data_IF_321913185984
#
_entry.id   IF_321913185984
#
_cell.length_a   1.000
_cell.length_b   1.000
_cell.length_c   1.000
_cell.angle_alpha   90.00
_cell.angle_beta   90.00
_cell.angle_gamma   90.00
#
_symmetry.space_group_name_H-M   'P 1'
#
loop_
_entity.id
_entity.type
_entity.pdbx_description
1 polymer ?
#
# COMPACT_ATOMS: atom_id res chain seq x y z
N UNK A 1 9.25 5.99 16.06
CA UNK A 1 8.84 5.97 14.47
C UNK A 1 7.58 6.16 14.11
N UNK A 2 7.62 7.32 13.17
CA UNK A 2 6.12 7.89 13.16
C UNK A 2 5.94 6.98 12.04
N UNK A 3 4.01 6.07 12.58
CA UNK A 3 2.93 5.67 11.66
C UNK A 3 2.98 6.49 10.79
N UNK A 4 2.32 5.84 9.41
CA UNK A 4 1.75 6.89 8.41
C UNK A 4 0.81 5.82 7.68
N UNK A 5 -0.38 6.61 7.30
CA UNK A 5 -1.20 6.06 6.06
C UNK A 5 -1.75 7.32 5.14
N UNK A 6 -1.66 6.50 3.84
CA UNK A 6 -3.09 7.61 3.18
C UNK A 6 -4.44 7.44 2.98
N UNK A 7 -4.85 8.22 2.91
CA UNK A 7 -6.39 8.43 2.73
C UNK A 7 -7.18 9.04 1.38
N UNK A 8 -7.86 8.49 0.66
CA UNK A 8 -8.86 9.08 -0.38
C UNK A 8 -9.56 10.27 0.34
N UNK A 9 -9.37 11.72 0.25
CA UNK A 9 -10.52 12.25 -0.20
C UNK A 9 -12.06 12.58 -0.59
N UNK A 10 -12.82 12.50 0.23
CA UNK A 10 -14.33 12.84 -1.04
C UNK A 10 -14.55 14.18 -1.02
N UNK A 11 -13.40 14.73 -1.56
CA UNK A 11 -13.38 16.10 -2.44
C UNK A 11 -14.56 16.03 -3.88
N UNK A 12 -15.65 17.05 -3.29
CA UNK A 12 -16.15 16.27 -4.77
C UNK A 12 -15.84 16.43 -6.13
N UNK A 13 -15.04 17.41 -6.46
CA UNK A 13 -14.32 17.66 -7.90
C UNK A 13 -13.28 16.63 -8.25
N UNK A 14 -12.67 16.35 -7.01
CA UNK A 14 -11.11 15.78 -7.41
C UNK A 14 -10.32 15.65 -6.04
N UNK A 15 -10.31 13.94 -5.87
CA UNK A 15 -10.26 13.25 -5.10
C UNK A 15 -8.68 13.57 -4.65
N UNK A 16 -8.19 14.17 -3.57
CA UNK A 16 -6.71 14.32 -3.16
C UNK A 16 -6.24 12.97 -2.39
N UNK A 17 -4.96 12.50 -2.13
CA UNK A 17 -4.64 11.46 -0.91
C UNK A 17 -4.21 12.56 0.35
N UNK A 18 -4.75 12.44 1.18
CA UNK A 18 -4.46 12.63 2.25
C UNK A 18 -3.20 11.60 3.33
N UNK A 19 -1.65 12.14 3.54
CA UNK A 19 -1.23 11.97 4.34
C UNK A 19 -1.49 11.26 6.43
N UNK A 20 -1.77 10.69 6.70
CA UNK A 20 -2.07 10.87 8.31
C UNK A 20 -0.68 10.26 8.77
N UNK A 21 0.21 11.05 9.59
CA UNK A 21 0.67 10.96 10.40
C UNK A 21 1.22 10.47 12.01
N UNK A 22 0.70 9.69 12.27
CA UNK A 22 0.87 9.28 13.88
C UNK A 22 2.54 9.38 14.54
N UNK A 23 2.61 10.78 15.48
CA UNK A 23 4.06 10.21 16.20
C UNK A 23 4.13 9.26 17.78
N UNK A 24 5.55 9.04 17.60
CA UNK A 24 5.48 8.01 19.26
C UNK A 24 4.61 8.75 20.07
N UNK A 25 4.79 9.73 20.15
CA UNK A 25 4.21 10.66 21.26
C UNK A 25 2.52 10.66 21.41
N UNK A 26 2.01 10.19 20.22
CA UNK A 26 0.95 9.88 20.00
C UNK A 26 0.07 10.93 19.41
N UNK A 27 1.01 12.17 18.95
CA UNK A 27 0.26 13.18 18.22
C UNK A 27 -0.50 12.66 16.27
N UNK A 28 -1.33 13.34 15.96
CA UNK A 28 -1.44 12.98 14.47
C UNK A 28 -1.58 14.19 13.69
N UNK A 29 -0.77 14.30 12.61
CA UNK A 29 -0.43 15.04 11.31
C UNK A 29 -0.87 14.65 9.89
N UNK A 30 -1.66 15.94 9.91
CA UNK A 30 -1.56 15.82 8.85
C UNK A 30 -1.35 16.39 7.65
N UNK A 31 -0.68 15.59 6.32
CA UNK A 31 0.36 15.88 4.83
C UNK A 31 1.60 16.41 5.58
N UNK A 32 2.36 15.73 6.83
CA UNK A 32 3.25 15.70 7.28
C UNK A 32 4.73 15.13 6.47
N UNK A 33 5.48 15.25 6.21
CA UNK A 33 6.60 14.62 5.17
C UNK A 33 7.88 14.79 5.77
N UNK A 34 8.40 13.61 6.05
CA UNK A 34 9.63 13.73 6.28
C UNK A 34 11.11 12.96 5.23
N UNK A 35 12.06 12.71 5.64
CA UNK A 35 13.01 12.32 5.03
C UNK A 35 13.42 11.53 6.18
N UNK A 36 13.68 10.19 5.70
CA UNK A 36 14.12 8.78 6.60
C UNK A 36 15.10 8.32 5.77
N UNK A 37 16.14 7.46 6.95
CA UNK A 37 17.54 6.64 6.62
C UNK A 37 16.50 5.34 6.15
N UNK A 38 17.35 4.86 5.46
CA UNK A 38 16.93 3.27 5.14
C UNK A 38 17.74 2.62 5.61
N UNK A 39 18.08 2.20 6.19
CA UNK A 39 18.99 1.40 6.91
C UNK A 39 18.66 -0.29 7.09
N UNK A 40 19.08 -1.38 6.51
CA UNK A 40 18.62 -2.54 6.35
C UNK A 40 18.45 -3.07 7.73
N UNK A 41 18.89 -2.27 8.78
CA UNK A 41 18.91 -3.42 9.80
C UNK A 41 17.19 -3.07 10.58
N UNK A 42 16.36 -2.15 9.83
CA UNK A 42 14.70 -1.33 10.16
C UNK A 42 15.11 -0.84 11.22
N UNK A 43 16.33 0.11 11.45
CA UNK A 43 16.96 1.49 11.68
C UNK A 43 16.35 2.90 11.02
N UNK A 44 15.00 2.84 11.23
CA UNK A 44 14.33 3.95 10.41
C UNK A 44 14.32 5.18 11.21
N UNK A 45 15.01 6.09 11.07
CA UNK A 45 15.45 7.18 11.91
C UNK A 45 14.87 8.16 10.92
N UNK A 46 13.86 8.99 11.47
CA UNK A 46 13.62 10.62 10.89
C UNK A 46 14.93 11.44 10.77
N UNK A 47 15.56 11.67 9.46
CA UNK A 47 16.59 12.51 9.56
C UNK A 47 16.23 13.93 9.01
N UNK A 48 15.34 14.48 8.90
CA UNK A 48 14.77 15.59 8.89
C UNK A 48 13.29 16.29 7.86
N UNK A 49 12.34 17.04 8.42
CA UNK A 49 11.05 17.21 7.92
C UNK A 49 11.07 18.02 6.80
N UNK A 50 10.77 17.33 5.95
CA UNK A 50 10.17 18.23 4.23
C UNK A 50 9.14 19.44 4.31
N UNK A 51 8.01 18.61 5.34
CA UNK A 51 6.74 19.24 5.44
C UNK A 51 5.98 19.41 7.03
N UNK A 52 6.13 19.86 7.80
CA UNK A 52 5.47 19.93 9.38
C UNK A 52 4.47 19.30 8.70
N UNK A 53 3.42 19.87 8.15
CA UNK A 53 1.72 18.85 8.39
C UNK A 53 1.06 19.83 9.16
N UNK A 54 0.27 19.56 9.51
CA UNK A 54 -1.01 19.73 10.30
C UNK A 54 -1.24 18.95 10.98
N UNK A 55 -1.37 19.86 12.79
CA UNK A 55 -2.22 19.15 14.03
C UNK A 55 -3.13 18.82 13.69
N UNK A 56 -3.93 17.71 13.67
CA UNK A 56 -4.87 17.48 14.40
C UNK A 56 -5.51 16.79 15.71
N UNK A 57 -6.13 17.40 16.37
CA UNK A 57 -6.53 16.90 17.64
C UNK A 57 -7.61 15.99 17.78
N UNK A 58 -6.91 14.66 17.85
CA UNK A 58 -7.52 13.50 17.96
C UNK A 58 -7.99 13.30 19.64
N UNK A 59 -7.34 13.85 20.61
CA UNK A 59 -8.03 14.16 21.99
C UNK A 59 -8.00 15.08 22.10
N UNK A 60 -8.85 14.83 23.73
CA UNK A 60 -8.89 16.48 24.11
C UNK A 60 -7.98 16.69 25.23
N UNK A 61 -6.81 18.01 24.97
CA UNK A 61 -5.58 18.31 25.91
C UNK A 61 -6.04 18.34 27.11
N UNK A 62 -7.10 18.17 27.47
CA UNK A 62 -7.62 18.47 29.03
C UNK A 62 -7.56 17.02 30.02
N UNK A 63 -8.25 16.15 29.10
CA UNK A 63 -8.34 14.69 30.04
C UNK A 63 -8.25 13.82 29.13
N UNK A 64 -7.37 13.80 27.78
CA UNK A 64 -7.00 12.67 27.16
C UNK A 64 -8.18 11.94 26.63
N UNK A 65 -9.42 12.23 26.55
CA UNK A 65 -10.30 11.31 26.00
C UNK A 65 -10.43 11.80 24.02
N UNK A 66 -10.57 10.67 23.84
CA UNK A 66 -10.90 10.73 22.58
C UNK A 66 -12.10 11.90 21.83
N UNK A 67 -11.50 12.76 20.87
CA UNK A 67 -13.05 13.90 20.48
C UNK A 67 -13.89 12.69 19.82
N UNK A 68 -14.96 12.91 20.64
CA UNK A 68 -16.05 11.49 20.17
C UNK A 68 -17.15 13.03 19.84
N UNK A 69 -16.52 13.64 18.30
CA UNK A 69 -17.21 14.69 17.88
C UNK A 69 -18.16 14.28 16.96
N UNK A 70 -19.60 13.07 17.35
CA UNK A 70 -20.12 12.87 16.70
C UNK A 70 -20.92 13.81 15.63
N UNK A 71 -20.55 13.79 14.04
CA UNK A 71 -21.72 14.21 13.33
C UNK A 71 -22.58 12.99 12.41
N UNK A 72 -23.95 13.40 12.29
CA UNK A 72 -24.86 12.48 11.94
C UNK A 72 -23.86 11.06 11.16
N UNK A 73 -23.49 11.39 10.52
CA UNK A 73 -22.89 10.50 9.49
C UNK A 73 -21.57 10.59 9.39
N UNK A 74 -20.68 10.80 10.56
CA UNK A 74 -19.22 10.34 11.08
C UNK A 74 -18.51 11.03 12.03
N UNK A 75 -17.57 11.25 12.22
CA UNK A 75 -16.90 12.33 13.27
C UNK A 75 -16.06 13.53 12.33
N UNK A 76 -15.93 14.41 13.56
CA UNK A 76 -14.90 15.79 12.82
C UNK A 76 -13.66 15.78 13.78
N UNK A 77 -12.62 15.82 13.35
CA UNK A 77 -11.58 16.49 14.66
C UNK A 77 -10.82 17.84 13.91
N UNK A 78 -10.82 18.50 15.10
CA UNK A 78 -9.88 20.26 15.08
C UNK A 78 -8.44 20.13 14.54
N UNK A 79 -8.31 20.93 13.56
CA UNK A 79 -6.59 21.04 13.13
C UNK A 79 -6.33 22.58 13.18
N UNK A 80 -5.18 22.51 13.72
CA UNK A 80 -4.27 24.18 13.85
C UNK A 80 -4.43 24.87 13.04
N UNK A 81 -4.60 24.66 11.62
CA UNK A 81 -4.16 25.56 10.34
C UNK A 81 -5.40 24.90 9.20
N UNK A 82 -5.45 25.71 7.66
CA UNK A 82 -6.20 25.29 6.97
C UNK A 82 -5.41 23.77 6.12
N UNK A 83 -6.30 23.24 5.74
CA UNK A 83 -5.81 22.25 5.00
C UNK A 83 -5.91 22.11 3.75
N UNK A 84 -4.50 22.48 2.90
CA UNK A 84 -4.12 22.70 1.46
C UNK A 84 -3.65 21.64 0.48
N UNK A 85 -4.03 21.47 -0.51
CA UNK A 85 -3.32 20.55 -1.43
C UNK A 85 -2.77 21.60 -3.18
N UNK A 86 -1.75 22.31 -1.72
CA UNK A 86 -0.74 23.25 -2.75
C UNK A 86 0.74 22.48 -3.45
N UNK A 87 0.99 23.51 -3.85
CA UNK A 87 2.29 23.89 -4.25
C UNK A 87 3.32 22.85 -3.99
N UNK A 88 3.23 23.24 -2.40
CA UNK A 88 4.03 22.34 -1.44
C UNK A 88 4.27 21.07 -1.04
N UNK A 89 2.91 20.73 -1.11
CA UNK A 89 2.23 19.47 -0.90
C UNK A 89 2.69 18.40 -2.21
N UNK A 90 2.54 19.28 -3.55
CA UNK A 90 2.78 18.38 -4.71
C UNK A 90 4.83 18.56 -4.54
N UNK A 91 4.92 19.28 -4.60
CA UNK A 91 6.13 19.34 -4.35
C UNK A 91 6.76 18.35 -3.38
N UNK A 92 6.27 17.82 -2.28
CA UNK A 92 6.52 16.85 -1.36
C UNK A 92 6.21 15.50 -1.54
N UNK A 93 5.11 15.50 -2.61
CA UNK A 93 4.52 14.60 -3.19
C UNK A 93 5.50 13.96 -4.34
N UNK A 94 5.99 14.20 -4.99
CA UNK A 94 7.07 13.72 -5.83
C UNK A 94 8.11 12.46 -5.91
N UNK A 95 8.51 12.75 -4.50
CA UNK A 95 9.83 12.24 -3.95
C UNK A 95 8.96 10.75 -3.38
N UNK A 96 7.56 10.59 -2.85
CA UNK A 96 7.10 10.03 -1.96
C UNK A 96 6.42 8.57 -2.55
N UNK A 97 7.00 7.97 -1.53
CA UNK A 97 6.52 5.83 -1.86
C UNK A 97 4.93 6.78 -1.26
N UNK A 98 4.45 6.31 -2.52
CA UNK A 98 2.85 6.08 -1.59
C UNK A 98 2.50 4.43 -1.38
N UNK A 99 2.41 4.32 -0.21
CA UNK A 99 1.87 2.76 0.35
C UNK A 99 0.84 3.21 1.16
N UNK A 100 -0.35 2.47 0.71
CA UNK A 100 -1.54 2.31 0.92
C UNK A 100 -2.00 0.76 1.03
N UNK A 101 -2.36 0.41 2.30
CA UNK A 101 -3.71 -0.84 2.58
C UNK A 101 -4.40 -1.09 1.87
N UNK A 102 -4.87 -2.37 1.34
CA UNK A 102 -5.94 -2.41 0.33
C UNK A 102 -7.15 -2.17 0.93
N UNK A 103 -7.43 -2.16 1.73
CA UNK A 103 -8.87 -1.75 3.02
C UNK A 103 -9.33 -0.24 2.92
N UNK A 104 -7.96 0.63 2.92
CA UNK A 104 -7.90 1.94 2.99
C UNK A 104 -8.20 2.58 1.02
N UNK A 105 -8.35 1.90 0.41
CA UNK A 105 -8.80 2.11 -1.06
C UNK A 105 -10.52 1.97 -0.97
N UNK A 106 -10.86 0.74 0.12
CA UNK A 106 -12.23 0.90 0.44
C UNK A 106 -12.83 1.45 1.48
N UNK A 107 -13.46 2.92 0.77
CA UNK A 107 -13.71 4.04 1.90
C UNK A 107 -14.52 3.64 2.89
N UNK A 108 -15.55 2.50 2.63
CA UNK A 108 -16.74 2.11 3.26
C UNK A 108 -16.02 1.32 4.83
N UNK A 109 -14.70 0.57 4.50
CA UNK A 109 -13.96 0.07 5.92
C UNK A 109 -13.89 0.93 6.79
N UNK A 110 -13.28 2.25 6.22
CA UNK A 110 -12.76 3.25 7.32
C UNK A 110 -14.23 4.26 8.06
N UNK A 111 -15.13 4.16 7.04
CA UNK A 111 -16.89 4.90 7.67
C UNK A 111 -17.58 3.97 8.45
N UNK A 112 -17.31 2.80 7.82
CA UNK A 112 -18.26 1.78 9.15
C UNK A 112 -17.47 1.23 10.11
N UNK A 113 -16.42 1.82 10.35
CA UNK A 113 -14.99 1.21 11.19
C UNK A 113 -14.90 -0.11 11.52
N UNK A 114 -14.45 -0.53 10.37
CA UNK A 114 -14.35 -1.88 10.12
C UNK A 114 -12.68 -2.08 10.35
N UNK A 115 -11.97 -1.26 9.80
CA UNK A 115 -10.50 -1.54 10.51
C UNK A 115 -10.40 -2.54 11.67
N UNK A 116 -9.47 -3.44 11.75
CA UNK A 116 -9.27 -4.44 12.34
C UNK A 116 -10.19 -5.22 13.01
N UNK A 117 -10.92 -5.82 12.11
CA UNK A 117 -12.01 -6.41 12.12
C UNK A 117 -12.02 -7.42 11.38
N UNK A 118 -11.97 -8.66 11.50
CA UNK A 118 -12.42 -9.69 10.45
C UNK A 118 -14.11 -9.05 9.80
N UNK A 119 -14.85 -9.32 8.57
CA UNK A 119 -15.80 -9.03 7.95
C UNK A 119 -16.02 -10.20 6.52
N UNK A 120 -17.34 -10.26 5.84
CA UNK A 120 -17.07 -10.70 4.64
C UNK A 120 -18.55 -9.70 4.18
N UNK A 121 -17.95 -8.94 2.82
CA UNK A 121 -19.73 -8.17 2.27
C UNK A 121 -20.08 -8.53 1.02
N UNK A 122 -20.86 -8.13 0.83
CA UNK A 122 -22.11 -8.43 -0.21
C UNK A 122 -20.61 -7.63 -1.49
N UNK A 123 -20.89 -8.17 -2.69
CA UNK A 123 -20.52 -7.71 -4.13
C UNK A 123 -20.83 -6.25 -4.58
N UNK A 124 -21.53 -5.92 -4.41
CA UNK A 124 -21.84 -4.00 -4.50
C UNK A 124 -21.76 -3.25 -2.79
N UNK A 125 -20.96 -3.69 -2.02
CA UNK A 125 -20.53 -3.17 -0.68
C UNK A 125 -19.80 -1.87 -0.82
N UNK A 126 -18.78 -1.93 -2.05
CA UNK A 126 -18.16 -0.86 -1.81
C UNK A 126 -17.98 -0.26 -3.38
N UNK A 127 -18.01 1.25 -3.12
CA UNK A 127 -18.46 2.06 -4.42
C UNK A 127 -16.89 2.02 -5.15
N UNK A 128 -15.62 1.87 -4.91
CA UNK A 128 -14.63 1.59 -5.49
C UNK A 128 -14.27 0.62 -6.35
N UNK A 129 -15.23 -0.48 -6.00
CA UNK A 129 -14.99 -2.19 -6.80
C UNK A 129 -16.70 -1.91 -7.84
N UNK A 130 -16.13 -1.86 -8.66
CA UNK A 130 -16.86 -2.21 -10.02
C UNK A 130 -17.09 -3.36 -10.90
N UNK A 131 -17.69 -3.84 -11.29
CA UNK A 131 -18.05 -5.09 -12.93
C UNK A 131 -17.63 -6.02 -11.52
N UNK A 132 -18.26 -6.09 -10.63
CA UNK A 132 -17.94 -7.93 -9.58
C UNK A 132 -18.79 -8.36 -9.82
N UNK A 133 -18.34 -9.90 -10.12
CA UNK A 133 -18.81 -11.30 -10.59
C UNK A 133 -19.37 -11.52 -9.93
N UNK A 134 -20.74 -12.09 -9.70
CA UNK A 134 -21.62 -12.99 -8.68
C UNK A 134 -20.85 -13.81 -8.17
N UNK A 135 -19.99 -14.23 -8.49
CA UNK A 135 -18.82 -15.57 -7.58
C UNK A 135 -18.05 -14.65 -7.30
N UNK A 136 -17.82 -13.77 -7.10
CA UNK A 136 -17.23 -13.03 -6.31
C UNK A 136 -17.23 -13.15 -4.76
N UNK A 137 -16.38 -13.47 -4.21
CA UNK A 137 -16.52 -13.37 -2.75
C UNK A 137 -15.34 -12.67 -2.02
N UNK A 138 -16.04 -11.10 -1.24
CA UNK A 138 -14.76 -10.92 -0.80
C UNK A 138 -15.03 -10.48 0.75
N UNK A 139 -13.49 -10.85 1.61
CA UNK A 139 -13.16 -10.98 2.96
C UNK A 139 -12.41 -10.47 3.22
N UNK A 140 -12.55 -9.60 4.21
CA UNK A 140 -11.50 -8.22 5.30
C UNK A 140 -11.28 -9.38 6.30
N UNK A 141 -9.69 -9.77 6.52
CA UNK A 141 -9.37 -10.55 7.61
C UNK A 141 -8.37 -9.96 8.38
N UNK A 142 -8.09 -9.95 9.59
CA UNK A 142 -7.82 -8.94 10.75
C UNK A 142 -6.53 -10.20 11.51
N UNK A 143 -5.71 -9.72 10.23
CA UNK A 143 -4.24 -11.10 11.76
C UNK A 143 -3.48 -10.18 12.63
N UNK A 144 -3.82 -10.73 14.03
CA UNK A 144 -3.91 -10.49 14.79
C UNK A 144 -2.00 -10.63 15.23
N UNK A 145 -1.91 -11.91 14.95
CA UNK A 145 -0.50 -12.81 14.95
C UNK A 145 -0.10 -13.50 13.95
N UNK A 146 0.96 -13.23 14.02
CA UNK A 146 2.12 -14.17 13.74
C UNK A 146 2.34 -13.98 11.91
N UNK A 147 1.75 -13.28 11.33
CA UNK A 147 2.25 -12.38 9.98
C UNK A 147 2.72 -10.93 9.68
N UNK A 148 3.42 -10.96 8.74
CA UNK A 148 3.98 -10.01 8.56
C UNK A 148 2.85 -9.26 7.49
N UNK A 149 2.24 -8.53 8.00
CA UNK A 149 1.18 -8.02 7.25
C UNK A 149 1.50 -6.24 7.47
N UNK A 150 0.76 -5.90 5.96
CA UNK A 150 0.85 -4.19 6.15
C UNK A 150 -0.05 -3.93 7.54
N UNK A 151 0.08 -3.44 8.06
CA UNK A 151 -0.81 -2.64 9.09
C UNK A 151 -2.04 -3.59 9.59
N UNK A 152 -2.09 -4.97 9.49
CA UNK A 152 -2.89 -5.72 9.90
C UNK A 152 -3.84 -6.12 9.18
N UNK A 153 -4.40 -5.77 7.99
CA UNK A 153 -5.84 -5.84 7.54
C UNK A 153 -5.45 -6.41 5.82
N UNK A 154 -5.85 -7.43 5.77
CA UNK A 154 -5.67 -7.73 4.45
C UNK A 154 -7.20 -8.06 4.04
N UNK A 155 -7.18 -7.75 2.36
CA UNK A 155 -8.55 -8.26 1.52
C UNK A 155 -8.19 -9.94 0.83
N UNK A 156 -8.90 -10.71 1.36
CA UNK A 156 -9.20 -12.14 0.65
C UNK A 156 -10.33 -12.25 -0.32
N UNK A 157 -9.84 -12.41 -1.49
CA UNK A 157 -10.66 -12.07 -2.71
C UNK A 157 -10.87 -13.92 -2.94
N UNK A 158 -11.67 -14.81 -2.89
CA UNK A 158 -12.23 -15.73 -3.04
C UNK A 158 -13.41 -16.14 -4.43
N UNK A 159 -13.57 -17.36 -5.18
CA UNK A 159 -14.50 -17.66 -5.93
C UNK A 159 -13.99 -17.27 -7.55
N UNK A 160 -14.81 -17.87 -8.81
CA UNK A 160 -13.89 -17.40 -10.04
C UNK A 160 -14.92 -15.66 -9.88
N UNK A 161 -13.64 -14.94 -9.49
CA UNK A 161 -13.72 -13.45 -8.91
C UNK A 161 -13.55 -12.85 -10.67
N UNK A 162 -14.00 -12.09 -10.66
CA UNK A 162 -14.10 -10.56 -11.68
C UNK A 162 -14.53 -9.22 -11.39
N UNK A 163 -13.86 -8.79 -10.60
CA UNK A 163 -13.72 -7.13 -10.31
C UNK A 163 -12.57 -6.17 -11.29
N UNK A 164 -13.18 -4.88 -10.75
CA UNK A 164 -12.21 -3.49 -11.56
C UNK A 164 -12.04 -2.76 -10.18
N UNK A 165 -11.02 -2.66 -9.34
CA UNK A 165 -10.82 -1.81 -8.68
C UNK A 165 -10.47 -0.29 -9.26
N UNK A 166 -10.74 1.06 -8.54
CA UNK A 166 -10.75 2.19 -8.42
C UNK A 166 -9.10 2.35 -8.23
N UNK A 167 -8.18 2.89 -8.68
CA UNK A 167 -7.15 3.15 -7.83
C UNK A 167 -6.76 5.08 -7.62
N UNK A 168 -6.22 5.50 -6.41
CA UNK A 168 -6.03 6.86 -6.84
C UNK A 168 -4.94 7.45 -7.73
N UNK A 169 -5.27 8.44 -8.55
CA UNK A 169 -4.60 9.15 -9.30
C UNK A 169 -3.62 9.65 -8.26
N UNK A 170 -1.96 9.77 -8.58
CA UNK A 170 -1.32 10.29 -7.80
C UNK A 170 -0.98 11.92 -8.26
N UNK A 171 -0.73 12.34 -7.42
CA UNK A 171 -0.83 14.30 -7.18
C UNK A 171 0.00 14.81 -8.21
N UNK A 172 1.09 14.43 -9.14
CA UNK A 172 2.12 15.00 -9.89
C UNK A 172 1.63 13.99 -10.50
N UNK A 173 1.65 14.70 -11.95
CA UNK A 173 2.75 14.24 -13.74
C UNK A 173 3.84 12.98 -13.28
N UNK A 174 3.93 11.77 -13.59
CA UNK A 174 5.24 11.30 -13.73
C UNK A 174 5.15 9.75 -13.96
N UNK A 175 6.32 8.87 -13.98
CA UNK A 175 6.43 8.14 -14.27
C UNK A 175 6.35 6.74 -12.77
N UNK A 176 4.92 6.22 -12.72
CA UNK A 176 5.38 5.55 -11.35
C UNK A 176 5.39 4.26 -11.44
N UNK A 177 6.41 3.21 -10.65
CA UNK A 177 6.68 1.66 -10.56
C UNK A 177 4.87 1.49 -9.42
N UNK A 178 4.18 0.78 -9.78
CA UNK A 178 2.98 0.24 -9.51
C UNK A 178 3.38 -0.93 -8.82
N UNK A 179 3.29 -1.61 -7.46
CA UNK A 179 3.55 -3.12 -6.66
C UNK A 179 2.18 -3.07 -6.15
N UNK A 180 2.13 -4.53 -5.98
CA UNK A 180 1.51 -4.74 -4.72
C UNK A 180 2.30 -5.84 -3.84
N UNK A 181 1.44 -6.14 -2.65
CA UNK A 181 2.25 -6.71 -1.25
C UNK A 181 1.16 -7.81 -1.15
N UNK A 182 1.81 -8.77 -1.16
CA UNK A 182 0.58 -9.92 -0.59
C UNK A 182 0.88 -11.47 -0.15
N UNK A 183 0.43 -12.58 0.59
CA UNK A 183 0.88 -13.31 1.07
C UNK A 183 1.07 -14.53 0.10
N UNK A 184 2.16 -15.22 -0.30
CA UNK A 184 1.98 -16.47 -1.00
C UNK A 184 1.85 -17.53 -0.09
N UNK A 185 0.71 -18.37 -0.71
CA UNK A 185 0.16 -19.66 -0.22
C UNK A 185 -0.09 -20.59 -1.61
N UNK A 186 0.18 -21.94 -1.54
CA UNK A 186 -0.22 -22.98 -2.74
C UNK A 186 -2.40 -22.74 -2.67
N UNK A 187 -2.51 -22.17 -2.00
CA UNK A 187 -4.14 -22.08 -1.97
C UNK A 187 -4.28 -20.95 -3.08
N UNK A 188 -2.93 -19.81 -3.46
CA UNK A 188 -3.53 -18.62 -3.87
C UNK A 188 -3.74 -18.94 -5.55
N UNK A 189 -4.42 -17.95 -6.22
CA UNK A 189 -5.05 -17.91 -7.53
C UNK A 189 -4.14 -17.62 -8.16
N UNK A 190 -4.45 -17.74 -9.68
CA UNK A 190 -3.48 -16.90 -10.80
C UNK A 190 -4.33 -15.96 -11.65
N UNK A 191 -4.01 -14.71 -11.41
CA UNK A 191 -5.19 -13.59 -11.62
C UNK A 191 -4.29 -13.02 -13.09
N UNK A 192 -5.56 -12.71 -14.05
CA UNK A 192 -5.04 -11.52 -15.27
C UNK A 192 -5.50 -10.32 -14.41
N UNK A 193 -4.34 -9.39 -14.53
CA UNK A 193 -4.59 -8.09 -14.22
C UNK A 193 -4.61 -7.33 -15.46
N UNK A 194 -5.19 -6.63 -15.66
CA UNK A 194 -5.60 -5.37 -16.75
C UNK A 194 -5.52 -3.49 -16.17
N UNK A 195 -5.21 -3.22 -16.58
CA UNK A 195 -4.60 -1.51 -15.92
C UNK A 195 -5.51 -0.63 -17.48
N UNK A 196 -6.45 -0.19 -16.75
CA UNK A 196 -7.29 1.24 -17.46
C UNK A 196 -7.13 2.02 -16.86
N UNK A 197 -6.84 3.18 -17.88
CA UNK A 197 -7.40 4.16 -17.12
C UNK A 197 -8.15 5.24 -18.23
N UNK A 198 -8.97 6.30 -17.31
CA UNK A 198 -9.91 7.02 -18.41
C UNK A 198 -9.62 8.36 -18.21
N UNK A 199 -9.38 9.53 -19.20
CA UNK A 199 -9.59 10.95 -19.08
C UNK A 199 -10.93 11.58 -18.87
N UNK A 200 -10.77 12.96 -18.66
CA UNK A 200 -11.69 14.07 -18.25
C UNK A 200 -12.76 13.86 -19.05
N UNK A 201 -13.06 13.56 -20.56
CA UNK A 201 -13.71 13.25 -21.20
C UNK A 201 -14.29 11.69 -21.38
N UNK A 202 -13.88 11.10 -20.59
CA UNK A 202 -14.30 9.38 -20.38
C UNK A 202 -13.81 8.88 -21.34
N UNK A 203 -13.07 9.13 -22.14
CA UNK A 203 -12.12 8.13 -23.13
C UNK A 203 -11.00 7.36 -21.88
N UNK A 204 -11.53 6.13 -22.44
CA UNK A 204 -10.29 4.89 -22.29
C UNK A 204 -9.41 4.55 -22.90
N UNK A 205 -8.37 4.15 -22.21
CA UNK A 205 -6.79 3.98 -22.56
C UNK A 205 -6.42 2.42 -21.89
N UNK A 206 -5.12 2.02 -21.55
CA UNK A 206 -4.21 1.12 -21.21
C UNK A 206 -3.60 2.38 -20.35
N UNK A 207 -2.91 2.12 -19.14
CA UNK A 207 -2.19 2.94 -18.72
C UNK A 207 -0.64 1.57 -18.57
N UNK A 208 -1.00 0.10 -18.86
CA UNK A 208 0.70 -0.77 -18.10
C UNK A 208 -0.22 -2.23 -19.11
N UNK A 209 0.73 -3.39 -19.52
CA UNK A 209 0.61 -4.22 -20.27
C UNK A 209 0.03 -5.50 -19.29
N UNK A 210 -0.95 -6.19 -19.77
CA UNK A 210 -1.71 -7.17 -19.00
C UNK A 210 -0.84 -8.36 -18.25
N UNK A 211 -0.77 -8.37 -16.85
CA UNK A 211 -0.21 -8.86 -16.50
C UNK A 211 -0.69 -10.18 -15.47
N UNK A 212 -0.30 -11.60 -15.41
CA UNK A 212 -0.32 -12.88 -14.71
C UNK A 212 0.26 -12.61 -13.87
N UNK A 213 -0.49 -12.19 -12.56
CA UNK A 213 0.09 -12.78 -11.31
C UNK A 213 -0.53 -13.91 -10.55
N UNK A 214 0.29 -15.16 -10.40
CA UNK A 214 0.53 -15.97 -9.70
C UNK A 214 1.07 -15.90 -8.00
N UNK A 215 0.19 -15.77 -6.94
CA UNK A 215 0.24 -15.58 -5.66
C UNK A 215 0.68 -16.87 -5.04
N UNK A 216 0.60 -18.07 -6.05
CA UNK A 216 0.69 -19.75 -5.17
C UNK A 216 2.39 -20.07 -5.79
N UNK A 217 3.19 -19.15 -6.79
CA UNK A 217 4.28 -19.60 -6.92
C UNK A 217 5.30 -18.55 -6.23
N UNK A 218 6.26 -19.35 -5.01
CA UNK A 218 7.14 -18.81 -4.29
C UNK A 218 8.52 -18.82 -5.31
N UNK A 219 8.51 -18.39 -6.35
CA UNK A 219 9.23 -18.31 -8.28
C UNK A 219 10.38 -18.04 -7.14
N UNK A 220 10.83 -17.98 -5.83
CA UNK A 220 12.32 -17.53 -5.72
C UNK A 220 13.08 -18.39 -4.73
N UNK A 221 12.43 -19.81 -4.33
CA UNK A 221 13.15 -20.80 -3.53
C UNK A 221 13.73 -21.66 -4.85
N UNK A 222 13.57 -21.92 -5.70
CA UNK A 222 13.75 -22.90 -7.02
C UNK A 222 15.38 -22.27 -7.08
N UNK A 223 15.20 -20.62 -7.58
CA UNK A 223 16.20 -20.39 -8.56
C UNK A 223 17.28 -19.80 -7.69
N UNK A 224 17.28 -19.81 -6.27
CA UNK A 224 18.33 -19.65 -5.54
C UNK A 224 18.59 -17.79 -5.80
N UNK A 225 17.81 -17.33 -6.14
CA UNK A 225 18.23 -15.98 -6.53
C UNK A 225 17.73 -15.28 -5.33
N UNK A 226 16.27 -15.18 -4.53
CA UNK A 226 16.37 -15.06 -3.37
C UNK A 226 17.14 -15.16 -2.08
N UNK A 227 17.18 -14.17 -1.58
CA UNK A 227 18.19 -14.71 -0.16
C UNK A 227 17.68 -13.92 0.98
N UNK A 228 17.51 -14.42 1.98
CA UNK A 228 17.14 -13.47 3.31
C UNK A 228 18.29 -12.57 3.86
N UNK A 229 18.08 -11.33 4.08
CA UNK A 229 19.06 -10.47 4.38
C UNK A 229 19.64 -11.42 5.42
N UNK A 230 19.62 -11.52 6.54
CA UNK A 230 20.30 -12.24 7.19
C UNK A 230 21.21 -13.57 6.79
N UNK A 231 20.87 -14.26 5.81
CA UNK A 231 21.75 -15.32 5.15
C UNK A 231 22.59 -14.34 4.59
N UNK A 232 22.51 -13.03 4.57
CA UNK A 232 23.67 -12.16 3.49
C UNK A 232 24.25 -11.27 4.60
N UNK A 233 24.01 -12.08 5.82
CA UNK A 233 24.92 -11.50 7.01
C UNK A 233 23.95 -9.61 7.06
N UNK A 234 23.31 -9.14 6.10
CA UNK A 234 23.51 -7.70 6.14
C UNK A 234 24.28 -7.14 5.60
N UNK A 235 25.05 -7.71 4.95
CA UNK A 235 26.09 -6.61 3.89
C UNK A 235 24.97 -6.30 2.87
N UNK A 236 25.39 -4.99 3.21
CA UNK A 236 24.78 -3.68 1.78
C UNK A 236 24.93 -4.33 0.87
N UNK A 237 26.02 -4.35 0.47
CA UNK A 237 26.31 -4.52 -0.59
C UNK A 237 25.45 -6.01 -1.70
N UNK A 238 25.62 -7.00 -1.17
CA UNK A 238 24.97 -8.33 -0.75
C UNK A 238 23.30 -8.48 -1.03
N UNK A 239 23.14 -7.55 -0.44
CA UNK A 239 21.44 -7.14 -0.43
C UNK A 239 21.14 -6.35 -1.34
N UNK A 240 21.90 -5.36 -1.69
CA UNK A 240 21.17 -4.40 -2.89
C UNK A 240 21.47 -5.34 -4.18
N UNK A 241 22.74 -6.43 -4.44
CA UNK A 241 22.98 -7.16 -5.61
C UNK A 241 21.65 -8.00 -5.57
N UNK A 242 21.25 -8.48 -5.01
CA UNK A 242 20.30 -9.69 -4.46
C UNK A 242 18.77 -8.94 -4.82
N UNK A 243 18.44 -7.90 -4.36
CA UNK A 243 16.97 -6.92 -4.58
C UNK A 243 17.04 -6.24 -5.92
N UNK A 244 18.13 -6.24 -6.06
CA UNK A 244 18.25 -5.53 -7.76
C UNK A 244 18.27 -6.86 -9.19
N UNK A 245 18.94 -8.14 -8.61
CA UNK A 245 18.68 -9.47 -9.31
C UNK A 245 16.99 -9.26 -9.12
N UNK A 246 16.19 -9.51 -7.78
CA UNK A 246 14.81 -9.87 -7.50
C UNK A 246 13.66 -8.50 -8.41
N UNK A 247 14.49 -7.70 -8.76
CA UNK A 247 13.74 -6.74 -9.39
C UNK A 247 13.74 -6.58 -10.70
N UNK A 248 14.79 -7.52 -11.28
CA UNK A 248 14.67 -7.15 -12.77
C UNK A 248 13.83 -8.54 -13.19
N UNK A 249 13.34 -9.74 -11.94
CA UNK A 249 12.74 -10.30 -12.32
C UNK A 249 10.98 -9.91 -11.97
N UNK A 250 11.20 -8.75 -11.34
CA UNK A 250 9.82 -8.05 -11.26
C UNK A 250 9.07 -8.29 -9.99
N UNK A 251 9.91 -9.15 -9.24
CA UNK A 251 9.51 -9.52 -8.09
C UNK A 251 10.70 -8.92 -6.61
N UNK A 252 10.06 -8.48 -5.55
CA UNK A 252 10.73 -7.87 -4.01
C UNK A 252 10.47 -8.31 -3.10
N UNK A 253 11.22 -8.45 -2.27
CA UNK A 253 10.83 -9.11 -1.02
C UNK A 253 10.22 -7.88 -0.06
N UNK A 254 9.63 -8.16 1.21
CA UNK A 254 8.29 -7.26 1.47
C UNK A 254 9.19 -6.20 2.74
N UNK A 255 8.38 -5.14 2.63
CA UNK A 255 9.59 -3.96 3.48
C UNK A 255 9.97 -4.63 4.88
N UNK A 256 11.25 -3.74 5.31
CA UNK A 256 11.53 -4.59 6.53
C UNK A 256 11.07 -4.11 7.87
N UNK A 257 9.93 -3.12 7.78
CA UNK A 257 8.91 -2.85 8.57
C UNK A 257 7.72 -2.75 8.00
N UNK A 258 6.57 -3.33 8.52
CA UNK A 258 5.08 -3.65 8.95
C UNK A 258 4.72 -2.65 9.92
N UNK A 259 3.79 -1.94 9.90
CA UNK A 259 3.01 -1.13 10.82
C UNK A 259 1.97 -2.23 11.30
N UNK A 260 1.97 -3.10 12.23
CA UNK A 260 0.60 -3.89 12.15
C UNK A 260 -0.18 -2.62 13.02
N UNK A 261 -0.86 -2.68 13.31
CA UNK A 261 -1.39 -1.81 14.53
C UNK A 261 -1.78 -2.79 15.65
N UNK A 262 -1.13 -2.36 16.85
CA UNK A 262 -0.96 -2.82 18.00
C UNK A 262 0.02 -3.83 18.50
N UNK A 263 0.94 -4.09 17.57
CA UNK A 263 2.45 -4.35 17.26
C UNK A 263 3.09 -3.66 17.28
N UNK A 264 4.06 -3.23 18.30
CA UNK A 264 5.21 -2.04 18.53
C UNK A 264 6.74 -2.78 18.59
N UNK A 265 6.48 -4.17 18.98
CA UNK A 265 7.61 -4.42 19.77
C UNK A 265 8.23 -5.68 19.59
N UNK A 266 8.62 -5.98 18.03
CA UNK A 266 9.72 -6.95 17.59
C UNK A 266 10.41 -6.52 16.99
N UNK A 267 11.65 -5.96 16.77
CA UNK A 267 12.74 -5.57 15.82
C UNK A 267 12.88 -7.33 14.85
N UNK A 268 12.67 -8.02 15.67
CA UNK A 268 12.56 -9.65 14.42
C UNK A 268 11.62 -9.50 13.56
N UNK A 269 10.69 -8.93 13.51
CA UNK A 269 9.70 -8.97 12.83
C UNK A 269 10.33 -8.03 11.13
N UNK A 270 11.33 -6.63 11.35
CA UNK A 270 12.13 -5.97 10.26
C UNK A 270 12.50 -7.41 9.58
N UNK A 271 13.41 -8.33 10.11
CA UNK A 271 14.01 -9.12 9.42
C UNK A 271 13.13 -10.31 8.68
N UNK A 272 11.86 -10.68 9.29
CA UNK A 272 11.19 -11.34 8.67
C UNK A 272 10.83 -10.78 7.70
N UNK A 273 9.91 -9.73 7.78
CA UNK A 273 9.64 -8.84 6.68
C UNK A 273 10.49 -8.91 5.18
N UNK A 274 12.02 -8.39 5.61
CA UNK A 274 13.02 -8.72 4.46
C UNK A 274 13.20 -10.49 4.31
N UNK A 275 12.21 -11.24 4.45
CA UNK A 275 12.53 -12.93 4.46
C UNK A 275 11.21 -13.32 3.31
N UNK A 276 11.87 -13.84 1.98
CA UNK A 276 10.82 -14.62 1.13
C UNK A 276 10.25 -15.20 1.96
N UNK A 277 10.74 -15.98 2.59
CA UNK A 277 10.07 -17.54 3.69
C UNK A 277 9.01 -17.14 4.73
N UNK A 278 9.06 -15.41 4.93
CA UNK A 278 8.11 -14.91 5.42
C UNK A 278 6.84 -15.30 4.87
N UNK A 279 6.29 -15.51 3.72
CA UNK A 279 5.13 -16.29 3.56
C UNK A 279 4.71 -14.38 2.19
N UNK A 280 5.22 -13.53 2.73
CA UNK A 280 5.03 -12.20 2.22
C UNK A 280 6.37 -11.63 1.09
N UNK A 281 5.40 -11.43 -0.32
CA UNK A 281 6.25 -10.33 -1.17
C UNK A 281 5.85 -9.33 -2.22
N UNK A 282 6.59 -8.75 -3.02
CA UNK A 282 6.14 -7.55 -3.71
C UNK A 282 6.12 -8.05 -5.16
N UNK A 283 5.29 -7.32 -5.61
CA UNK A 283 5.23 -7.37 -7.41
C UNK A 283 5.08 -6.46 -8.06
N UNK A 284 6.03 -6.31 -8.62
CA UNK A 284 6.12 -4.66 -9.63
C UNK A 284 4.72 -5.59 -10.64
N UNK A 285 3.61 -4.63 -10.87
CA UNK A 285 2.69 -4.92 -11.57
C UNK A 285 2.97 -3.73 -13.48
N UNK A 286 3.17 -2.59 -12.89
CA UNK A 286 3.63 -1.75 -14.49
C UNK A 286 4.53 -0.92 -13.61
N UNK A 287 5.32 0.07 -14.60
CA UNK A 287 5.83 0.99 -14.91
C UNK A 287 5.73 2.34 -16.01
N UNK A 288 4.82 2.81 -15.25
CA UNK A 288 3.87 3.81 -16.15
C UNK A 288 3.77 4.88 -15.63
N UNK A 289 3.35 6.14 -16.87
CA UNK A 289 3.23 7.44 -16.50
C UNK A 289 1.73 7.46 -16.30
N UNK A 290 1.83 7.92 -15.41
CA UNK A 290 0.41 8.74 -14.18
C UNK A 290 0.49 9.99 -13.94
N UNK A 291 -0.82 10.80 -14.26
CA UNK A 291 -1.45 12.27 -14.35
C UNK A 291 -2.75 11.97 -13.38
N UNK A 292 -2.64 13.37 -12.63
CA UNK A 292 -3.77 13.49 -11.33
C UNK A 292 -4.81 13.68 -12.87
N UNK A 293 -4.90 14.10 -13.81
CA UNK A 293 -6.09 13.91 -14.79
C UNK A 293 -6.81 13.18 -15.16
N UNK A 294 -6.76 11.55 -15.01
CA UNK A 294 -7.07 10.60 -15.02
C UNK A 294 -7.21 9.78 -13.90
N UNK A 295 -8.20 8.93 -14.37
CA UNK A 295 -8.59 8.12 -13.32
C UNK A 295 -8.23 6.79 -13.74
N UNK A 296 -7.52 5.81 -12.64
CA UNK A 296 -7.06 4.60 -12.67
C UNK A 296 -8.07 2.83 -12.00
N UNK A 297 -7.64 2.49 -12.90
CA UNK A 297 -8.45 1.39 -12.64
C UNK A 297 -7.77 -0.10 -12.60
N UNK A 298 -7.69 -1.31 -11.67
CA UNK A 298 -7.20 -2.39 -12.68
C UNK A 298 -8.29 -2.81 -11.95
N UNK A 299 -8.46 -4.32 -13.36
CA UNK A 299 -9.38 -5.56 -13.05
C UNK A 299 -8.61 -6.64 -13.03
N UNK A 300 -8.88 -7.13 -11.71
CA UNK A 300 -8.34 -8.68 -11.48
C UNK A 300 -9.76 -9.64 -11.83
N UNK A 301 -9.00 -10.59 -12.94
CA UNK A 301 -9.44 -11.94 -13.16
C UNK A 301 -9.47 -13.25 -12.29
N UNK A 302 -9.77 -13.83 -12.47
CA UNK A 302 -9.38 -15.30 -11.52
C UNK A 302 -9.05 -15.94 -13.20
N UNK A 303 -8.01 -16.67 -13.09
CA UNK A 303 -7.55 -17.67 -14.17
C UNK A 303 -7.70 -19.17 -13.65
N UNK A 304 -8.04 -19.28 -12.72
CA UNK A 304 -8.17 -20.51 -11.60
C UNK A 304 -9.57 -21.08 -11.71
N UNK A 305 -10.72 -21.70 -12.22
CA UNK A 305 -12.22 -22.48 -11.87
C UNK A 305 -11.71 -22.89 -10.60
N UNK A 306 -11.23 -23.07 -9.31
CA UNK A 306 -11.42 -23.54 -8.44
C UNK A 306 -12.17 -23.05 -7.27
N UNK A 307 -13.07 -23.32 -6.80
CA UNK A 307 -13.52 -22.46 -5.75
C UNK A 307 -12.81 -22.10 -4.77
N UNK A 308 -11.59 -22.83 -4.42
CA UNK A 308 -11.15 -22.48 -3.49
C UNK A 308 -10.03 -21.27 -3.75
N UNK A 309 -9.89 -20.95 -5.26
CA UNK A 309 -8.40 -19.89 -5.25
C UNK A 309 -8.79 -18.85 -4.42
N UNK A 310 -7.57 -18.22 -4.22
CA UNK A 310 -7.41 -17.25 -3.54
C UNK A 310 -6.66 -16.00 -4.31
N UNK A 311 -7.00 -15.37 -4.15
CA UNK A 311 -6.22 -13.68 -4.34
C UNK A 311 -6.17 -12.83 -3.09
N UNK A 312 -5.28 -12.47 -2.63
CA UNK A 312 -5.05 -11.86 -1.32
C UNK A 312 -4.08 -10.60 -1.68
N UNK A 313 -4.78 -9.28 -1.08
CA UNK A 313 -4.35 -8.44 -1.26
C UNK A 313 -4.06 -7.40 0.28
N UNK A 314 -2.62 -7.49 0.57
CA UNK A 314 -2.32 -6.44 1.45
C UNK A 314 -2.26 -5.22 1.32
N UNK A 315 -1.46 -5.03 0.29
CA UNK A 315 -1.21 -2.95 -0.14
C UNK A 315 -0.96 -2.93 -1.19
N UNK A 316 -0.79 -2.21 -1.35
CA UNK A 316 -0.30 -1.39 -3.29
C UNK A 316 0.31 0.03 -2.57
N UNK A 317 1.65 0.09 -3.95
CA UNK A 317 2.25 0.95 -3.84
C UNK A 317 2.67 1.50 -4.86
N UNK A 318 2.59 3.09 -4.71
CA UNK A 318 2.98 4.01 -6.06
C UNK A 318 4.65 4.51 -5.73
N UNK A 319 5.64 4.07 -6.44
CA UNK A 319 7.09 4.39 -6.51
C UNK A 319 7.28 5.47 -7.83
N UNK A 320 7.27 6.62 -7.42
CA UNK A 320 7.75 7.72 -8.12
C UNK A 320 9.57 7.23 -8.93
N UNK A 321 9.63 6.76 -10.17
CA UNK A 321 10.57 6.33 -10.66
C UNK A 321 11.49 8.36 -11.58
N UNK A 322 11.95 8.75 -10.47
CA UNK A 322 12.91 9.93 -10.47
C UNK A 322 13.57 9.29 -12.03
N UNK A 323 14.02 10.43 -12.73
CA UNK A 323 14.75 9.84 -13.26
C UNK A 323 16.04 9.46 -12.98
N UNK A 324 16.04 7.85 -13.69
CA UNK A 324 17.38 6.87 -13.69
C UNK A 324 18.63 7.75 -13.53
N UNK A 325 19.30 8.25 -12.50
CA UNK A 325 20.35 8.88 -12.55
C UNK A 325 21.70 8.10 -12.94
N UNK A 326 22.03 8.22 -14.22
CA UNK A 326 22.59 7.68 -14.67
C UNK A 326 24.17 7.12 -13.78
N UNK A 327 24.02 6.03 -13.65
CA UNK A 327 24.89 5.09 -13.13
C UNK A 327 24.87 4.90 -11.60
N UNK A 328 23.63 5.31 -11.50
CA UNK A 328 23.55 5.00 -9.75
C UNK A 328 22.81 3.58 -9.11
N UNK A 329 23.57 2.42 -8.63
CA UNK A 329 23.00 1.12 -8.28
C UNK A 329 21.58 1.72 -7.70
N UNK A 330 20.46 0.65 -8.67
CA UNK A 330 19.20 0.21 -7.93
C UNK A 330 19.16 0.21 -6.38
N UNK A 331 18.70 0.82 -5.66
CA UNK A 331 18.42 0.49 -4.21
C UNK A 331 16.76 0.53 -3.94
N UNK A 332 16.61 -0.59 -3.58
CA UNK A 332 15.49 -1.37 -2.99
C UNK A 332 15.16 -0.35 -1.68
N UNK A 333 13.91 -0.21 -1.67
CA UNK A 333 13.39 0.94 -0.81
C UNK A 333 12.69 -0.32 0.40
N UNK A 334 13.54 -0.25 0.96
CA UNK A 334 13.12 -1.42 2.20
C UNK A 334 12.22 -0.83 3.32
N UNK A 335 11.35 0.22 3.23
CA UNK A 335 10.34 1.08 3.69
C UNK A 335 9.23 0.31 3.14
#
# INVERSE_FOLDING_TARGET
>A
VNVWDYYRTTWPQESKLLKITQTPDGQFYLNRFSKYDNGLKGTYLETGTLQEGILAHARNEVDGSVYNNVALYGSYHPIDNVLSFNSDYASAMKSERVRMDFTTLLPEIASNNLRGKDAYFPTDYFSTLTNVSADTKIQQLYVRKGWVDYQGDELLVTGNYDFTLEVPAMPNDGTYELRIGYGVNTLRAKSLLTFICEDEAGNQDTWGAPLVLDQSDPVMASDGIAQKDADLNYDETLCAENDYALHKLGYMKPPAYFHIAGYTDSPARGELGRSYNGGNMRRVLTTSKMSPRKRYYIRFQSLDNASRAQLHLDFIEFVPRLVDVAGEPYREDVW
#
